data_IF_461377306418
#
_entry.id   IF_461377306418
#
_cell.length_a   1.000
_cell.length_b   1.000
_cell.length_c   1.000
_cell.angle_alpha   90.00
_cell.angle_beta   90.00
_cell.angle_gamma   90.00
#
_symmetry.space_group_name_H-M   'P 1'
#
loop_
_entity.id
_entity.type
_entity.pdbx_description
1 polymer ?
#
# COMPACT_ATOMS: atom_id res chain seq x y z
N UNK A 1 10.07 -16.93 -10.13
CA UNK A 1 10.70 -16.05 -11.10
C UNK A 1 10.14 -14.45 -10.43
N UNK A 2 11.08 -13.86 -9.94
CA UNK A 2 10.94 -12.30 -9.68
C UNK A 2 10.58 -11.52 -10.68
N UNK A 3 9.20 -10.84 -10.29
CA UNK A 3 9.28 -9.86 -11.64
C UNK A 3 10.20 -8.39 -11.73
N UNK A 4 11.13 -8.48 -12.83
CA UNK A 4 11.97 -7.55 -12.88
C UNK A 4 11.79 -5.84 -12.60
N UNK A 5 9.96 -6.06 -13.07
CA UNK A 5 9.74 -4.61 -12.79
C UNK A 5 10.20 -3.82 -11.31
N UNK A 6 9.90 -4.83 -10.38
CA UNK A 6 9.88 -4.85 -8.58
C UNK A 6 11.60 -4.48 -8.43
N UNK A 7 12.15 -5.11 -9.11
CA UNK A 7 13.77 -4.98 -8.97
C UNK A 7 14.45 -3.36 -8.83
N UNK A 8 13.86 -3.12 -10.21
CA UNK A 8 14.35 -1.45 -10.95
C UNK A 8 13.68 -0.57 -9.98
N UNK A 9 12.53 -0.71 -9.62
CA UNK A 9 11.75 0.70 -8.75
C UNK A 9 12.26 1.09 -7.17
N UNK A 10 13.02 -0.17 -6.85
CA UNK A 10 13.59 -0.55 -5.68
C UNK A 10 15.20 0.35 -5.51
N UNK A 11 15.86 0.53 -6.49
CA UNK A 11 17.44 1.07 -6.61
C UNK A 11 17.01 2.52 -6.42
N UNK A 12 15.83 3.27 -6.27
CA UNK A 12 16.10 4.93 -6.44
C UNK A 12 15.00 4.95 -4.75
N UNK A 13 14.93 4.39 -3.50
CA UNK A 13 14.34 4.93 -2.59
C UNK A 13 15.98 5.02 -1.37
N UNK A 14 15.78 5.60 -0.70
CA UNK A 14 16.90 6.31 0.27
C UNK A 14 16.02 6.61 1.31
N UNK A 15 16.79 6.50 2.40
CA UNK A 15 16.65 6.26 3.24
C UNK A 15 17.61 6.90 4.59
N UNK A 16 18.23 8.13 4.19
CA UNK A 16 19.23 8.92 4.58
C UNK A 16 19.01 9.25 5.71
N UNK A 17 17.56 10.14 6.02
CA UNK A 17 16.90 10.84 7.03
C UNK A 17 16.84 10.60 7.93
N UNK A 18 16.17 8.78 8.06
CA UNK A 18 15.71 7.79 9.06
C UNK A 18 17.22 7.56 9.98
N UNK A 19 18.54 7.66 9.60
CA UNK A 19 19.52 7.25 10.24
C UNK A 19 19.73 8.54 11.19
N UNK A 20 20.45 7.45 12.53
CA UNK A 20 21.20 8.41 13.29
C UNK A 20 22.68 9.22 12.65
N UNK A 21 22.71 10.42 12.83
CA UNK A 21 24.04 11.28 11.98
C UNK A 21 25.02 10.22 12.17
N UNK A 22 25.25 10.55 10.64
CA UNK A 22 26.76 10.43 10.23
C UNK A 22 27.18 11.75 9.38
N UNK A 23 28.17 12.16 9.76
CA UNK A 23 28.77 13.21 8.76
C UNK A 23 29.18 12.21 7.61
N UNK A 24 28.49 13.16 6.37
CA UNK A 24 29.05 12.86 5.08
C UNK A 24 28.00 13.43 3.99
N UNK A 25 28.56 14.43 3.15
CA UNK A 25 27.61 14.78 2.27
C UNK A 25 27.60 13.87 1.08
N UNK A 26 26.70 12.80 0.63
CA UNK A 26 26.56 12.70 -1.03
C UNK A 26 25.87 13.05 -1.82
N UNK A 27 26.37 13.77 -3.05
CA UNK A 27 25.65 14.54 -3.94
C UNK A 27 25.09 12.93 -4.55
N UNK A 28 23.62 12.76 -4.80
CA UNK A 28 23.17 11.86 -5.95
C UNK A 28 22.80 12.70 -6.97
N UNK A 29 23.40 11.50 -7.80
CA UNK A 29 23.46 11.44 -9.62
C UNK A 29 21.43 11.31 -9.60
N UNK A 30 21.48 12.33 -10.47
CA UNK A 30 19.74 12.43 -10.95
C UNK A 30 19.69 11.50 -12.08
N UNK A 31 19.19 9.93 -11.76
CA UNK A 31 18.96 9.26 -12.97
C UNK A 31 17.51 9.27 -13.17
N UNK A 32 16.53 9.44 -14.27
CA UNK A 32 15.65 10.15 -14.48
C UNK A 32 14.46 8.74 -14.23
N UNK A 33 14.54 8.64 -12.89
CA UNK A 33 13.34 7.87 -12.71
C UNK A 33 12.28 8.70 -12.12
N UNK A 34 11.00 7.94 -11.92
CA UNK A 34 9.93 8.54 -10.96
C UNK A 34 10.14 8.22 -9.20
N UNK A 35 10.70 9.41 -9.06
CA UNK A 35 10.52 9.25 -7.21
C UNK A 35 9.27 8.16 -6.44
N UNK A 36 9.82 7.03 -6.07
CA UNK A 36 9.75 6.20 -5.50
C UNK A 36 9.78 6.34 -3.72
N UNK A 37 8.29 6.38 -3.13
CA UNK A 37 8.30 6.50 -1.53
C UNK A 37 8.36 4.70 -1.28
N UNK A 38 9.28 4.42 -0.39
CA UNK A 38 8.88 2.97 0.40
C UNK A 38 8.84 3.14 2.04
N UNK A 39 7.66 2.72 2.21
CA UNK A 39 7.07 3.00 3.59
C UNK A 39 7.51 1.43 4.53
N UNK A 40 7.62 1.23 5.48
CA UNK A 40 7.81 0.24 6.63
C UNK A 40 6.75 0.24 7.40
N UNK A 41 5.58 -0.35 7.20
CA UNK A 41 4.57 -0.30 8.55
C UNK A 41 4.28 -1.53 9.14
N UNK A 42 3.97 -1.31 10.71
CA UNK A 42 3.36 -2.30 11.37
C UNK A 42 2.51 -3.22 10.68
N UNK A 43 1.82 -4.57 11.33
CA UNK A 43 0.52 -4.76 10.60
C UNK A 43 -1.07 -3.85 10.81
N UNK A 44 -1.26 -3.06 12.02
CA UNK A 44 -1.73 -2.35 12.13
C UNK A 44 -1.68 -0.77 11.28
N UNK A 45 -0.90 -1.07 10.64
CA UNK A 45 -0.49 0.34 9.02
C UNK A 45 -0.07 1.13 9.59
N UNK A 46 0.49 1.30 10.73
CA UNK A 46 1.30 2.30 11.35
C UNK A 46 2.58 2.51 10.97
N UNK A 47 3.07 3.74 10.60
CA UNK A 47 4.65 3.85 9.87
C UNK A 47 5.89 3.69 10.79
N UNK A 48 6.46 2.78 10.65
CA UNK A 48 8.13 2.09 11.36
C UNK A 48 8.64 3.67 10.63
N UNK A 49 9.03 3.12 9.56
CA UNK A 49 10.25 4.23 8.74
C UNK A 49 9.59 4.11 7.30
N UNK A 50 10.47 5.47 6.85
CA UNK A 50 9.71 5.67 4.89
C UNK A 50 10.75 6.44 4.88
N UNK A 51 11.00 6.10 3.46
CA UNK A 51 11.88 6.71 2.83
C UNK A 51 12.07 8.24 2.46
N UNK A 52 12.92 8.88 1.91
CA UNK A 52 13.15 10.50 1.90
C UNK A 52 12.45 10.67 0.86
N UNK A 53 12.28 9.95 -0.37
CA UNK A 53 11.45 10.07 -1.57
C UNK A 53 9.81 11.19 -1.14
N UNK A 54 9.22 10.91 0.12
CA UNK A 54 8.19 11.13 0.72
C UNK A 54 8.27 12.65 0.85
N UNK A 55 9.41 13.33 0.80
CA UNK A 55 10.02 15.10 0.59
C UNK A 55 9.02 15.11 -0.71
N UNK A 56 9.64 14.96 -1.86
CA UNK A 56 9.41 15.00 -2.92
C UNK A 56 8.14 14.56 -3.33
N UNK A 57 7.42 13.62 -2.87
CA UNK A 57 6.07 12.94 -3.36
C UNK A 57 4.96 13.87 -2.38
N UNK A 58 5.10 14.34 -1.38
CA UNK A 58 3.90 14.66 -0.88
C UNK A 58 3.94 15.90 0.28
N UNK A 59 5.37 15.99 0.09
CA UNK A 59 6.05 17.46 1.30
C UNK A 59 6.40 16.91 2.38
N UNK A 60 6.21 16.10 2.68
CA UNK A 60 6.69 15.42 4.51
C UNK A 60 7.91 15.04 4.99
N UNK A 61 8.71 15.00 5.91
CA UNK A 61 9.73 14.98 6.08
C UNK A 61 9.33 13.30 6.84
N UNK A 62 10.06 12.56 6.38
CA UNK A 62 9.55 11.52 7.31
C UNK A 62 9.89 10.89 9.00
N UNK A 63 10.18 11.62 9.31
CA UNK A 63 9.79 11.43 10.90
C UNK A 63 8.15 12.07 11.09
N UNK A 64 8.13 12.71 10.19
CA UNK A 64 6.57 13.51 10.37
C UNK A 64 5.51 12.03 9.96
N UNK A 65 6.06 11.24 9.62
CA UNK A 65 5.28 9.74 9.21
C UNK A 65 5.36 8.95 10.37
N UNK A 66 6.98 8.64 10.87
CA UNK A 66 7.09 7.48 12.08
C UNK A 66 6.07 7.54 13.23
N UNK A 67 6.13 6.78 13.58
CA UNK A 67 4.67 6.56 14.29
C UNK A 67 3.57 6.34 14.58
N UNK A 68 3.02 6.93 12.95
CA UNK A 68 1.66 7.64 12.59
C UNK A 68 1.14 6.21 11.94
N UNK A 69 -0.44 6.07 12.03
CA UNK A 69 -0.95 5.56 11.22
C UNK A 69 -1.12 6.15 9.58
N UNK A 70 -1.23 5.65 8.81
CA UNK A 70 -1.20 5.86 7.23
C UNK A 70 -2.47 6.87 6.91
N UNK A 71 -3.38 5.98 8.09
CA UNK A 71 -4.73 6.79 7.56
C UNK A 71 -4.94 8.41 7.66
N UNK A 72 -4.14 8.83 8.39
CA UNK A 72 -3.62 10.01 8.87
C UNK A 72 -3.83 11.06 7.70
N UNK A 73 -2.74 10.29 6.52
CA UNK A 73 -2.21 11.15 5.53
C UNK A 73 -3.04 10.59 4.02
N UNK A 74 -3.91 9.99 4.24
CA UNK A 74 -4.75 9.50 3.53
C UNK A 74 -6.01 10.24 3.56
N UNK A 75 -6.33 10.42 1.86
CA UNK A 75 -7.88 11.51 1.82
C UNK A 75 -8.83 10.65 2.50
N UNK A 76 -9.64 11.26 2.73
CA UNK A 76 -11.21 10.29 3.24
C UNK A 76 -11.34 9.75 2.41
N UNK A 77 -11.73 10.07 0.93
CA UNK A 77 -12.51 8.95 -0.02
C UNK A 77 -11.10 8.00 -0.30
N UNK A 78 -10.21 7.82 0.10
CA UNK A 78 -9.50 6.68 -0.28
C UNK A 78 -9.42 5.63 1.45
N UNK A 79 -10.13 6.05 2.10
CA UNK A 79 -9.70 5.59 3.64
C UNK A 79 -10.68 3.78 3.14
N UNK A 80 -11.39 4.18 2.40
CA UNK A 80 -12.49 2.36 1.88
C UNK A 80 -11.52 1.52 1.45
N UNK A 81 -10.55 2.27 0.12
CA UNK A 81 -9.98 1.28 -0.51
C UNK A 81 -8.71 1.04 0.67
N UNK A 82 -7.92 1.86 1.05
CA UNK A 82 -6.93 1.41 2.20
C UNK A 82 -7.34 0.30 3.27
N UNK A 83 -9.01 0.56 3.86
CA UNK A 83 -9.16 -0.77 4.71
C UNK A 83 -9.63 -1.98 3.90
N UNK A 84 -9.88 -1.98 2.77
CA UNK A 84 -9.81 -3.17 1.71
C UNK A 84 -8.59 -3.87 1.05
N UNK A 85 -7.67 -2.54 1.19
CA UNK A 85 -6.56 -3.76 0.68
C UNK A 85 -5.59 -3.94 2.10
N UNK A 86 -5.75 -3.70 3.27
CA UNK A 86 -5.60 -3.63 4.50
C UNK A 86 -6.20 -5.04 5.07
N UNK A 87 -7.29 -5.66 4.52
CA UNK A 87 -7.82 -6.50 4.85
C UNK A 87 -7.81 -7.90 3.99
N UNK A 88 -7.56 -7.77 2.71
CA UNK A 88 -6.54 -8.60 1.74
C UNK A 88 -5.58 -9.01 2.19
N UNK A 89 -4.73 -8.38 2.59
CA UNK A 89 -3.42 -8.71 3.38
C UNK A 89 -3.26 -9.67 4.35
N UNK A 90 -4.63 -8.91 5.25
CA UNK A 90 -4.78 -9.57 6.95
C UNK A 90 -5.24 -11.00 6.16
N UNK A 91 -5.89 -10.99 5.87
CA UNK A 91 -7.04 -12.45 5.11
C UNK A 91 -5.84 -13.42 4.48
N UNK A 92 -4.74 -12.97 3.62
CA UNK A 92 -3.78 -13.72 2.95
C UNK A 92 -2.75 -14.38 4.19
N UNK A 93 -1.99 -13.69 5.52
CA UNK A 93 -2.04 -14.06 6.13
C UNK A 93 -2.69 -15.45 6.90
N UNK A 94 -3.45 -15.17 6.93
CA UNK A 94 -4.56 -16.06 7.70
C UNK A 94 -4.80 -17.31 7.03
N UNK A 95 -4.94 -17.16 5.39
CA UNK A 95 -5.47 -18.11 4.72
C UNK A 95 -4.18 -19.03 4.53
N UNK A 96 -2.57 -18.91 4.52
CA UNK A 96 -1.57 -19.50 4.14
C UNK A 96 -1.39 -20.43 5.59
N UNK A 97 -1.09 -19.18 7.00
CA UNK A 97 -1.00 -20.04 7.72
C UNK A 97 -2.08 -20.67 8.39
N UNK A 98 -3.03 -20.70 8.06
CA UNK A 98 -4.20 -21.96 8.20
C UNK A 98 -3.94 -23.30 7.56
N UNK A 99 -3.72 -23.31 6.46
CA UNK A 99 -3.28 -24.20 5.32
C UNK A 99 -1.95 -24.98 6.11
N UNK A 100 -0.93 -24.48 6.51
CA UNK A 100 0.02 -25.11 7.35
C UNK A 100 -0.57 -25.66 8.57
N UNK A 101 -1.47 -24.94 9.40
CA UNK A 101 -1.51 -25.44 10.67
C UNK A 101 -3.06 -24.72 11.01
N UNK A 102 -3.84 -25.95 10.93
CA UNK A 102 -5.24 -25.68 10.98
C UNK A 102 -5.62 -24.90 12.16
N UNK A 103 -4.92 -24.98 13.80
CA UNK A 103 -5.22 -24.30 15.01
C UNK A 103 -4.86 -22.74 14.46
N UNK A 104 -4.34 -22.18 13.80
CA UNK A 104 -4.42 -20.60 13.60
C UNK A 104 -5.76 -20.23 13.43
N UNK A 105 -5.74 -19.32 14.37
CA UNK A 105 -7.08 -18.31 13.91
C UNK A 105 -6.56 -16.37 15.05
N UNK A 106 -5.34 -16.79 14.96
CA UNK A 106 -4.86 -15.53 15.68
C UNK A 106 -4.15 -14.34 14.61
N UNK A 107 -4.89 -13.40 14.91
CA UNK A 107 -3.68 -12.13 14.37
C UNK A 107 -2.44 -12.18 14.78
N UNK A 108 -1.34 -12.47 14.50
CA UNK A 108 -0.42 -12.93 14.86
C UNK A 108 0.12 -11.53 15.35
N UNK A 109 1.01 -11.29 16.43
CA UNK A 109 1.76 -10.49 17.43
C UNK A 109 2.46 -9.91 16.28
N UNK A 110 2.68 -8.41 16.67
CA UNK A 110 3.06 -7.61 15.42
C UNK A 110 4.85 -6.88 15.50
N UNK A 111 5.79 -6.34 15.37
CA UNK A 111 6.59 -5.76 15.83
C UNK A 111 6.33 -4.53 16.08
N UNK A 112 6.76 -3.90 16.70
CA UNK A 112 6.12 -2.56 17.29
C UNK A 112 7.22 -1.54 16.01
N UNK A 113 6.60 -0.53 16.15
CA UNK A 113 6.81 0.65 14.65
C UNK A 113 8.15 1.35 15.41
N UNK A 114 8.03 1.02 16.54
CA UNK A 114 9.34 1.67 17.32
C UNK A 114 10.57 0.26 17.72
N UNK A 115 10.23 -0.38 16.91
CA UNK A 115 11.20 -1.51 17.12
C UNK A 115 12.65 -1.46 16.84
N UNK A 116 14.02 -1.07 17.23
CA UNK A 116 14.71 -1.41 16.49
C UNK A 116 15.19 -1.48 15.17
N UNK A 117 14.52 -3.02 15.25
CA UNK A 117 14.67 -3.96 13.89
C UNK A 117 14.42 -3.21 12.90
N UNK A 118 13.55 -1.97 12.73
CA UNK A 118 13.30 -1.67 11.66
C UNK A 118 14.50 -0.71 11.60
N UNK A 119 15.42 -0.03 12.19
CA UNK A 119 16.16 1.02 12.11
C UNK A 119 18.14 0.37 11.87
N UNK A 120 17.87 -0.59 12.11
CA UNK A 120 18.97 -1.34 12.37
C UNK A 120 19.50 -2.27 11.39
N UNK A 121 17.73 -2.50 10.69
CA UNK A 121 18.09 -3.40 9.41
C UNK A 121 18.16 -2.58 8.44
N UNK A 122 18.94 -2.67 6.94
CA UNK A 122 18.99 -2.51 5.78
C UNK A 122 18.06 -2.11 5.12
N UNK A 123 17.57 -1.39 4.44
CA UNK A 123 16.56 -1.27 4.10
C UNK A 123 16.11 -2.38 2.37
N UNK A 124 17.02 -2.75 2.08
CA UNK A 124 17.44 -3.60 1.06
C UNK A 124 16.90 -4.80 1.55
N UNK A 125 16.98 -5.30 2.97
CA UNK A 125 16.80 -6.63 3.55
C UNK A 125 15.24 -6.30 3.85
N UNK A 126 14.80 -5.36 4.40
CA UNK A 126 13.10 -4.79 4.81
C UNK A 126 12.64 -4.87 3.64
N UNK A 127 13.28 -4.76 2.37
CA UNK A 127 12.52 -4.60 1.26
C UNK A 127 11.51 -6.75 0.48
N UNK A 128 12.25 -7.50 1.13
CA UNK A 128 12.13 -8.33 1.45
C UNK A 128 10.91 -9.07 0.71
N UNK A 129 10.13 -10.07 0.39
CA UNK A 129 8.62 -10.58 0.53
C UNK A 129 8.77 -11.55 1.22
N UNK A 130 7.81 -11.77 1.93
CA UNK A 130 7.77 -12.96 2.83
C UNK A 130 7.30 -14.16 2.21
N UNK A 131 7.85 -15.30 2.26
CA UNK A 131 7.31 -15.85 1.45
C UNK A 131 5.42 -16.77 1.49
N UNK A 132 4.72 -16.64 1.12
CA UNK A 132 3.30 -17.00 0.60
C UNK A 132 2.65 -15.51 0.53
N UNK A 133 3.12 -14.37 0.54
CA UNK A 133 2.81 -12.86 0.58
C UNK A 133 2.20 -12.87 -0.73
N UNK A 134 1.01 -12.37 -0.62
CA UNK A 134 0.34 -11.83 -2.09
C UNK A 134 1.15 -10.16 -1.88
N UNK A 135 0.97 -9.62 -3.19
CA UNK A 135 1.14 -8.31 -3.78
C UNK A 135 -0.30 -7.95 -4.15
N UNK A 136 -0.63 -6.35 -3.98
CA UNK A 136 -2.24 -6.01 -4.01
C UNK A 136 -1.51 -4.58 -4.41
N UNK A 137 -2.00 -4.09 -5.51
CA UNK A 137 -2.51 -2.36 -5.79
C UNK A 137 -3.11 -1.53 -6.00
N UNK A 138 -3.45 -0.39 -5.90
CA UNK A 138 -4.56 0.59 -6.13
C UNK A 138 -4.24 2.07 -5.98
N UNK A 139 -5.01 3.01 -6.32
CA UNK A 139 -4.69 4.07 -5.98
C UNK A 139 -4.83 4.55 -4.80
N UNK A 140 -4.75 5.48 -4.37
CA UNK A 140 -4.66 6.25 -3.08
C UNK A 140 -4.58 7.79 -3.29
N UNK A 141 -5.60 8.41 -3.14
CA UNK A 141 -5.68 9.89 -2.38
C UNK A 141 -4.80 10.17 -1.14
N UNK A 142 -3.67 10.48 -1.41
CA UNK A 142 -3.07 11.20 0.12
C UNK A 142 -3.58 12.57 -0.19
N UNK A 143 -2.83 13.00 0.97
CA UNK A 143 -2.84 14.62 1.50
C UNK A 143 -1.40 15.11 1.24
N UNK A 144 -0.89 15.92 0.88
CA UNK A 144 0.58 16.74 0.83
C UNK A 144 0.23 17.44 1.96
N UNK A 145 1.68 17.78 2.20
CA UNK A 145 2.04 18.80 3.07
C UNK A 145 1.31 20.35 2.64
N UNK A 146 1.26 20.73 1.83
CA UNK A 146 0.48 21.98 1.78
C UNK A 146 -1.17 22.56 1.54
N UNK A 147 -1.28 21.04 1.98
CA UNK A 147 -3.02 20.32 2.00
C UNK A 147 -3.88 20.32 0.54
N UNK A 148 -3.18 20.36 0.11
CA UNK A 148 -3.90 19.79 -2.02
C UNK A 148 -3.43 18.09 -1.61
N UNK A 149 -4.15 17.76 -2.67
CA UNK A 149 -4.30 16.21 -2.60
C UNK A 149 -3.83 15.70 -3.64
N UNK A 150 -3.50 14.41 -3.76
CA UNK A 150 -2.15 13.79 -4.62
C UNK A 150 -2.59 12.32 -5.32
N UNK A 151 -3.00 11.71 -6.22
CA UNK A 151 -3.20 10.52 -6.75
C UNK A 151 -2.21 9.47 -6.60
N UNK A 152 -2.09 8.43 -5.88
CA UNK A 152 -0.99 7.64 -6.37
C UNK A 152 -0.88 6.43 -6.25
N UNK A 153 0.27 5.79 -7.08
CA UNK A 153 -0.47 4.33 -6.95
C UNK A 153 0.29 3.59 -6.01
N UNK A 154 -0.23 3.03 -4.91
CA UNK A 154 0.17 2.25 -4.15
C UNK A 154 -0.08 0.79 -4.38
N UNK A 155 1.47 0.42 -4.10
CA UNK A 155 1.71 -1.00 -4.12
C UNK A 155 1.72 -1.88 -2.32
N UNK A 156 1.27 -2.50 -2.21
CA UNK A 156 1.38 -3.49 -1.01
C UNK A 156 1.74 -4.87 -0.83
N UNK A 157 1.96 -5.22 -0.04
CA UNK A 157 2.65 -6.75 0.61
C UNK A 157 3.57 -6.92 1.42
N UNK A 158 3.60 -8.12 2.35
CA UNK A 158 3.80 -8.57 3.41
C UNK A 158 5.35 -8.46 3.35
N UNK A 159 6.31 -8.35 4.31
CA UNK A 159 8.00 -8.06 4.40
C UNK A 159 8.08 -9.21 5.10
N UNK A 160 9.18 -9.66 4.69
CA UNK A 160 9.88 -10.96 5.26
C UNK A 160 10.97 -10.87 5.75
N UNK A 161 11.99 -9.19 5.26
CA UNK A 161 12.93 -9.01 5.87
C UNK A 161 13.73 -9.43 7.76
N UNK A 162 12.86 -9.56 8.03
CA UNK A 162 12.62 -9.73 9.45
C UNK A 162 13.18 -11.40 9.88
N UNK A 163 13.03 -12.00 9.22
CA UNK A 163 12.52 -13.39 8.88
C UNK A 163 11.05 -14.22 9.22
N UNK A 164 10.57 -13.40 8.77
CA UNK A 164 9.26 -13.50 9.00
C UNK A 164 8.67 -14.38 7.46
N UNK A 165 7.94 -15.71 7.67
CA UNK A 165 7.28 -16.76 6.32
C UNK A 165 5.93 -17.22 6.86
N UNK A 166 5.00 -16.92 5.95
CA UNK A 166 3.41 -17.08 6.10
C UNK A 166 3.51 -18.77 6.09
N UNK A 167 4.23 -19.93 5.62
CA UNK A 167 4.59 -21.29 5.95
C UNK A 167 4.90 -21.65 7.42
N UNK A 168 5.39 -20.95 7.94
CA UNK A 168 5.79 -20.69 9.37
C UNK A 168 5.51 -19.87 10.86
N UNK A 169 4.45 -20.37 10.75
CA UNK A 169 3.22 -19.90 12.34
C UNK A 169 4.02 -19.17 12.96
N UNK A 170 5.14 -19.79 13.80
CA UNK A 170 6.16 -19.43 14.69
C UNK A 170 6.60 -18.19 14.62
N UNK A 171 6.87 -17.64 13.05
CA UNK A 171 7.58 -16.50 12.79
C UNK A 171 6.62 -15.49 12.81
N UNK A 172 5.63 -15.40 12.24
CA UNK A 172 4.96 -14.67 12.07
C UNK A 172 4.87 -13.27 12.68
N UNK A 173 5.31 -13.08 14.15
CA UNK A 173 5.77 -12.14 14.84
C UNK A 173 6.48 -11.20 14.39
N UNK A 174 7.37 -11.44 13.13
CA UNK A 174 8.03 -10.41 12.30
C UNK A 174 7.83 -9.89 11.16
N UNK A 175 6.09 -9.98 11.18
CA UNK A 175 5.66 -9.68 9.77
C UNK A 175 5.27 -8.04 9.89
N UNK A 176 5.81 -7.59 8.77
CA UNK A 176 5.09 -6.25 8.73
C UNK A 176 4.69 -6.26 7.01
N UNK A 177 4.28 -4.80 6.97
CA UNK A 177 3.58 -4.42 5.84
C UNK A 177 4.33 -3.80 5.23
N UNK A 178 4.69 -3.62 3.90
CA UNK A 178 5.83 -2.71 2.79
C UNK A 178 4.65 -1.84 2.28
N UNK A 179 4.79 -0.89 2.05
CA UNK A 179 3.51 -0.02 0.83
C UNK A 179 4.39 0.98 0.25
N UNK A 180 4.56 0.86 -1.18
CA UNK A 180 5.32 1.80 -1.95
C UNK A 180 4.51 2.37 -2.86
N UNK A 181 4.83 3.90 -2.93
CA UNK A 181 3.55 5.29 -3.67
C UNK A 181 4.77 5.34 -4.64
N UNK A 182 4.35 5.57 -5.43
CA UNK A 182 4.86 6.12 -7.03
C UNK A 182 3.73 7.12 -7.64
N UNK A 183 3.76 7.76 -8.93
CA UNK A 183 3.11 8.79 -9.29
C UNK A 183 2.53 7.65 -10.31
N UNK A 184 1.13 7.73 -10.72
CA UNK A 184 0.62 6.40 -11.40
C UNK A 184 1.26 6.94 -13.14
N UNK A 185 2.02 6.23 -13.57
CA UNK A 185 2.67 6.24 -14.84
C UNK A 185 1.53 6.04 -16.12
N UNK A 186 1.29 7.34 -16.32
CA UNK A 186 0.23 8.10 -17.59
C UNK A 186 0.67 6.78 -18.93
N UNK A 187 0.20 5.86 -19.63
CA UNK A 187 -0.02 5.71 -20.75
C UNK A 187 0.43 7.22 -21.64
N UNK A 188 1.49 6.68 -21.62
CA UNK A 188 2.42 7.74 -22.79
C UNK A 188 1.93 6.72 -24.13
N UNK A 189 0.83 7.83 -24.83
CA UNK A 189 -0.09 7.42 -25.83
C UNK A 189 1.67 7.37 -27.15
N UNK A 190 2.03 6.51 -27.09
CA UNK A 190 2.91 6.48 -28.40
C UNK A 190 2.28 7.34 -29.82
N UNK A 191 2.52 8.57 -29.92
CA UNK A 191 2.67 9.22 -31.16
C UNK A 191 3.21 8.27 -32.40
N UNK A 192 2.34 7.92 -32.96
CA UNK A 192 3.07 7.00 -34.60
C UNK A 192 3.14 8.61 -35.26
N UNK A 193 3.99 9.01 -34.86
CA UNK A 193 4.44 9.79 -35.76
C UNK A 193 4.79 9.19 -37.43
N UNK A 194 3.76 8.93 -37.99
CA UNK A 194 3.58 9.03 -39.46
C UNK A 194 4.40 9.53 -40.03
N UNK A 195 5.63 8.96 -40.68
CA UNK A 195 6.90 9.47 -41.52
C UNK A 195 6.54 9.98 -43.11
N UNK A 196 6.31 10.45 -43.50
CA UNK A 196 5.92 10.48 -45.12
C UNK A 196 6.93 10.27 -46.19
N UNK A 197 6.67 9.24 -46.93
CA UNK A 197 7.02 7.97 -47.76
C UNK A 197 8.18 8.76 -48.67
N UNK A 198 9.14 8.47 -49.34
CA UNK A 198 9.28 8.38 -50.90
C UNK A 198 8.95 7.01 -51.82
N UNK A 199 7.93 7.01 -52.90
CA UNK A 199 7.84 6.73 -54.20
C UNK A 199 8.62 5.69 -54.33
N UNK A 200 7.81 4.72 -55.08
CA UNK A 200 8.40 3.55 -55.99
C UNK A 200 7.16 3.22 -56.75
N UNK A 201 7.27 3.82 -58.10
CA UNK A 201 6.43 3.27 -59.34
C UNK A 201 7.11 1.83 -59.86
N UNK A 202 6.05 0.47 -60.21
CA UNK A 202 5.89 -0.52 -60.99
C UNK A 202 4.64 -0.96 -61.05
N UNK A 203 4.13 -1.05 -62.35
CA UNK A 203 3.11 -1.85 -62.78
C UNK A 203 2.97 -3.18 -63.27
N UNK A 204 2.09 -4.07 -62.70
CA UNK A 204 1.22 -4.95 -63.73
C UNK A 204 -0.15 -5.56 -63.04
N UNK A 205 -1.20 -5.12 -63.79
CA UNK A 205 -1.81 -5.88 -64.84
C UNK A 205 -2.60 -7.14 -64.48
N UNK A 206 -3.95 -7.14 -64.97
CA UNK A 206 -4.94 -8.07 -64.90
C UNK A 206 -5.78 -8.66 -63.83
N UNK A 207 -7.07 -8.79 -64.51
CA UNK A 207 -8.22 -9.65 -64.68
C UNK A 207 -9.31 -10.32 -63.43
N UNK A 208 -10.54 -10.04 -63.72
CA UNK A 208 -11.44 -10.91 -63.38
C UNK A 208 -12.21 -11.04 -61.77
N UNK A 209 -13.33 -10.99 -61.40
CA UNK A 209 -14.85 -10.61 -62.02
C UNK A 209 -15.94 -11.18 -60.80
N UNK A 210 -17.08 -10.34 -61.18
CA UNK A 210 -18.18 -10.91 -60.71
C UNK A 210 -18.42 -11.48 -58.64
N UNK A 211 -18.93 -10.81 -58.47
CA UNK A 211 -20.88 -10.84 -58.29
C UNK A 211 -21.37 -9.74 -56.73
N UNK A 212 -22.61 -10.09 -56.75
CA UNK A 212 -24.02 -9.34 -56.31
C UNK A 212 -24.15 -9.72 -54.50
N UNK A 213 -25.07 -9.14 -53.88
CA UNK A 213 -25.95 -9.36 -53.01
C UNK A 213 -25.74 -8.54 -51.37
N UNK A 214 -26.22 -7.89 -50.70
CA UNK A 214 -27.35 -7.51 -50.25
C UNK A 214 -27.08 -7.64 -49.14
N UNK A 215 -28.01 -7.13 -48.15
CA UNK A 215 -28.46 -7.08 -46.77
C UNK A 215 -28.00 -6.25 -45.57
N UNK A 216 -28.24 -5.31 -44.79
CA UNK A 216 -29.21 -4.93 -43.61
C UNK A 216 -29.08 -6.13 -42.39
N UNK A 217 -28.48 -5.44 -41.38
CA UNK A 217 -29.23 -5.50 -40.37
C UNK A 217 -28.37 -4.92 -39.22
N UNK A 218 -29.46 -4.05 -38.28
CA UNK A 218 -28.60 -3.33 -36.76
C UNK A 218 -28.33 -3.67 -35.75
N UNK A 219 -27.61 -2.70 -34.94
CA UNK A 219 -27.22 -2.80 -33.76
C UNK A 219 -28.34 -2.69 -32.69
N UNK A 220 -28.43 -3.83 -31.54
CA UNK A 220 -29.44 -3.33 -30.70
C UNK A 220 -28.75 -2.87 -29.56
N UNK A 221 -30.07 -1.60 -28.64
CA UNK A 221 -29.15 -1.23 -27.48
C UNK A 221 -29.09 -1.53 -26.37
N UNK A 222 -28.56 -1.13 -25.35
CA UNK A 222 -28.19 -1.80 -24.11
C UNK A 222 -29.53 -1.25 -23.00
N UNK A 223 -29.79 -2.75 -22.59
CA UNK A 223 -31.00 -2.52 -20.90
C UNK A 223 -30.98 -1.63 -19.89
N UNK A 224 -31.30 -0.41 -19.79
CA UNK A 224 -31.93 0.43 -18.28
C UNK A 224 -32.19 -0.64 -17.39
N UNK A 225 -31.41 -0.88 -16.44
CA UNK A 225 -31.82 -1.50 -15.21
C UNK A 225 -31.95 -0.11 -13.69
N UNK A 226 -33.33 0.09 -14.02
CA UNK A 226 -33.74 1.08 -12.58
C UNK A 226 -34.03 0.17 -11.21
N UNK A 227 -33.53 0.66 -10.34
CA UNK A 227 -33.89 0.94 -9.19
C UNK A 227 -35.00 1.74 -8.63
N UNK A 228 -35.78 1.25 -8.10
CA UNK A 228 -35.95 2.09 -6.74
C UNK A 228 -36.41 1.48 -5.45
N UNK A 229 -36.08 2.14 -4.00
CA UNK A 229 -36.72 2.62 -2.64
C UNK A 229 -37.43 0.96 -1.93
N UNK A 230 -37.52 1.20 -0.75
CA UNK A 230 -37.08 2.40 0.28
C UNK A 230 -37.78 1.64 1.95
N UNK A 231 -36.83 2.61 3.00
CA UNK A 231 -37.84 2.96 3.83
C UNK A 231 -37.69 1.39 5.16
N UNK A 232 -37.40 1.77 6.34
CA UNK A 232 -37.69 1.97 7.85
C UNK A 232 -37.02 1.55 8.43
N UNK A 233 -36.63 2.87 9.77
CA UNK A 233 -36.66 3.35 10.75
C UNK A 233 -37.41 2.26 11.74
N UNK A 234 -36.57 2.45 12.92
CA UNK A 234 -36.94 1.89 14.52
C UNK A 234 -35.80 1.46 15.37
N UNK A 235 -35.00 1.69 16.63
CA UNK A 235 -35.91 2.83 17.85
C UNK A 235 -34.93 3.09 18.62
N UNK A 236 -34.87 4.15 19.52
CA UNK A 236 -34.03 4.40 20.31
C UNK A 236 -34.77 3.47 21.70
N UNK A 237 -33.78 3.20 23.16
CA UNK A 237 -33.41 3.02 24.23
C UNK A 237 -32.27 3.15 24.72
N UNK A 238 -31.61 3.31 25.97
CA UNK A 238 -32.01 4.13 26.74
C UNK A 238 -31.34 3.79 28.23
N UNK A 239 -29.96 4.59 28.22
CA UNK A 239 -29.00 4.10 29.97
C UNK A 239 -29.86 3.63 31.15
N UNK A 240 -29.63 3.72 32.50
CA UNK A 240 -29.31 4.16 33.20
C UNK A 240 -27.65 3.81 33.66
N UNK A 241 -27.02 5.07 34.57
CA UNK A 241 -26.32 5.53 35.31
C UNK A 241 -26.26 3.98 36.34
N UNK A 242 -25.17 3.57 36.92
CA UNK A 242 -24.76 3.29 38.32
C UNK A 242 -23.63 3.74 39.41
N UNK A 243 -23.92 4.78 40.17
CA UNK A 243 -23.16 4.67 41.66
C UNK A 243 -22.99 3.97 41.99
N UNK A 244 -21.63 3.54 42.77
CA UNK A 244 -21.60 3.52 44.27
C UNK A 244 -19.89 3.40 44.28
N UNK A 245 -19.43 4.05 45.43
CA UNK A 245 -18.99 4.61 46.81
C UNK A 245 -18.79 3.48 47.29
N UNK A 246 -17.66 4.06 48.29
CA UNK A 246 -16.79 3.62 49.19
C UNK A 246 -15.87 3.05 48.81
N UNK A 247 -14.81 2.97 49.97
CA UNK A 247 -14.23 4.26 51.05
C UNK A 247 -12.80 3.46 51.22
N UNK A 248 -11.77 4.51 51.78
CA UNK A 248 -10.78 4.88 53.10
C UNK A 248 -10.55 3.09 53.27
N UNK A 249 -8.76 2.89 52.93
CA UNK A 249 -8.37 2.39 54.65
C UNK A 249 -6.72 3.14 54.61
N UNK A 250 -6.41 3.97 55.59
CA UNK A 250 -5.59 3.83 55.97
C UNK A 250 -4.42 2.82 56.55
N UNK A 251 -3.25 2.35 56.27
CA UNK A 251 -2.38 1.92 57.81
C UNK A 251 -1.19 2.83 57.55
N UNK A 252 -0.78 3.39 57.95
CA UNK A 252 0.82 3.63 58.15
C UNK A 252 0.98 2.60 59.17
N UNK A 253 2.24 2.37 58.94
CA UNK A 253 3.34 2.24 59.47
C UNK A 253 4.70 2.54 60.01
N UNK A 254 4.87 2.97 60.79
CA UNK A 254 6.14 3.80 61.17
C UNK A 254 6.83 2.95 61.57
N UNK A 255 8.59 2.86 62.25
CA UNK A 255 9.28 2.41 63.40
C UNK A 255 9.40 1.29 63.38
N UNK A 256 10.86 0.66 63.55
CA UNK A 256 11.66 1.23 64.19
C UNK A 256 13.08 -0.13 64.29
N UNK A 257 14.24 0.13 63.80
CA UNK A 257 15.62 0.05 64.63
C UNK A 257 16.28 -1.24 64.63
N UNK A 258 16.83 -2.00 64.07
CA UNK A 258 17.85 -1.88 64.15
C UNK A 258 19.13 -2.70 63.57
#
# INVERSE_FOLDING_TARGET
MMDQSTSEFMRHSSFIMTTLPPTTSQTTLQGTSSPVVTAFLSMEICCARVSDEVQTLLGYYPQELAHRPLYSFIAPTSSETLARLHRVLLDNVTHVASSVDATWQRTPPTERTTSEKFFSTHPDTLTAIANGSQTVADILWMKRNDGSLEALQAQFYLGGGLGADLYQPSTLGSLYIICLLSRPTRPTASVFVSNPSPTHIVTTATTNTTTTTTSTDTPPSPVLLTNPTAFAQQTLLSSPSNQSNNSTSFMRVDALLS
#
